data_IF_063067967839
#
_entry.id   IF_063067967839
#
_cell.length_a   1.000
_cell.length_b   1.000
_cell.length_c   1.000
_cell.angle_alpha   90.00
_cell.angle_beta   90.00
_cell.angle_gamma   90.00
#
_symmetry.space_group_name_H-M   'P 1'
#
loop_
_entity.id
_entity.type
_entity.pdbx_description
1 polymer ?
#
# COMPACT_ATOMS: atom_id res chain seq x y z
N UNK A 1 12.65 -4.47 -20.44
CA UNK A 1 11.59 -3.59 -18.89
C UNK A 1 12.23 -2.71 -18.27
N UNK A 2 11.96 -1.48 -17.96
CA UNK A 2 12.40 -0.23 -17.19
C UNK A 2 13.22 -1.00 -15.70
N UNK A 3 13.31 -2.08 -15.64
CA UNK A 3 13.65 -3.21 -14.51
C UNK A 3 14.62 -4.08 -14.46
N UNK A 4 15.43 -4.31 -14.48
CA UNK A 4 16.55 -5.18 -14.27
C UNK A 4 15.59 -6.57 -14.02
N UNK A 5 15.83 -7.55 -15.30
CA UNK A 5 15.04 -9.07 -15.59
C UNK A 5 14.56 -10.10 -14.44
N UNK A 6 14.88 -9.50 -12.93
CA UNK A 6 14.77 -10.33 -11.85
C UNK A 6 12.91 -10.31 -11.20
N UNK A 7 12.51 -11.39 -10.78
CA UNK A 7 11.65 -10.90 -9.96
C UNK A 7 12.13 -9.90 -8.65
N UNK A 8 10.89 -9.48 -8.02
CA UNK A 8 11.32 -8.89 -6.50
C UNK A 8 11.43 -9.73 -5.64
N UNK A 9 12.89 -10.00 -4.91
CA UNK A 9 12.97 -11.06 -3.96
C UNK A 9 12.56 -9.95 -2.75
N UNK A 10 11.84 -10.28 -2.00
CA UNK A 10 11.30 -9.37 -0.24
C UNK A 10 11.13 -10.27 0.74
N UNK A 11 11.95 -10.23 1.87
CA UNK A 11 11.88 -10.74 3.07
C UNK A 11 11.08 -9.78 4.19
N UNK A 12 9.49 -10.87 4.59
CA UNK A 12 8.61 -10.33 5.67
C UNK A 12 9.59 -9.84 6.79
N UNK A 13 9.45 -9.09 7.24
CA UNK A 13 9.97 -8.81 8.42
C UNK A 13 8.80 -8.53 9.82
N UNK A 14 7.54 -8.07 9.40
CA UNK A 14 6.53 -7.54 10.56
C UNK A 14 5.71 -7.84 9.57
N UNK A 15 3.92 -8.00 10.23
CA UNK A 15 3.04 -7.92 9.67
C UNK A 15 2.66 -6.25 8.18
N UNK A 16 3.49 -5.45 8.38
CA UNK A 16 3.03 -4.20 7.86
C UNK A 16 4.94 -3.85 7.14
N UNK A 17 5.72 -4.42 7.31
CA UNK A 17 7.16 -3.87 6.41
C UNK A 17 7.94 -5.48 6.09
N UNK A 18 8.29 -4.89 4.86
CA UNK A 18 9.11 -6.06 4.11
C UNK A 18 10.81 -5.41 4.05
N UNK A 19 11.63 -6.23 3.84
CA UNK A 19 13.02 -6.07 2.91
C UNK A 19 13.45 -5.87 1.69
N UNK A 20 14.15 -5.72 1.12
CA UNK A 20 14.11 -5.61 -0.44
C UNK A 20 15.71 -6.69 0.24
N UNK A 21 15.82 -7.77 -0.72
CA UNK A 21 16.25 -9.32 -0.48
C UNK A 21 17.86 -8.41 -1.11
N UNK A 22 17.24 -8.69 -2.56
CA UNK A 22 18.17 -8.13 -3.79
C UNK A 22 17.77 -6.51 -4.44
N UNK A 23 19.08 -6.10 -4.38
CA UNK A 23 19.33 -4.83 -5.47
C UNK A 23 18.45 -4.40 -6.17
N UNK A 24 17.40 -3.93 -6.20
CA UNK A 24 16.55 -3.12 -7.24
C UNK A 24 16.74 -2.16 -7.86
N UNK A 25 17.15 -2.52 -9.36
CA UNK A 25 18.07 -1.20 -10.09
C UNK A 25 16.53 -1.02 -11.30
N UNK A 26 16.12 0.36 -11.43
CA UNK A 26 15.67 1.01 -12.10
C UNK A 26 16.35 1.79 -13.21
N UNK A 27 16.39 1.81 -14.73
CA UNK A 27 16.21 2.20 -15.50
C UNK A 27 15.67 3.18 -16.25
N UNK A 28 15.47 4.29 -15.88
CA UNK A 28 15.02 5.29 -17.02
C UNK A 28 15.46 5.86 -18.20
N UNK A 29 14.63 6.54 -18.74
CA UNK A 29 15.55 7.47 -20.11
C UNK A 29 16.80 7.84 -19.52
N UNK A 30 17.20 8.21 -18.95
CA UNK A 30 18.01 9.10 -18.33
C UNK A 30 18.90 9.07 -16.98
N UNK A 31 18.23 8.65 -16.21
CA UNK A 31 18.03 7.85 -14.95
C UNK A 31 18.33 6.66 -14.51
N UNK A 32 19.48 6.60 -13.82
CA UNK A 32 19.65 5.19 -13.19
C UNK A 32 19.58 5.07 -11.46
N UNK A 33 18.43 4.53 -11.12
CA UNK A 33 18.51 4.25 -9.23
C UNK A 33 18.71 3.08 -8.86
N UNK A 34 19.24 2.61 -8.01
CA UNK A 34 19.73 1.50 -7.34
C UNK A 34 18.96 1.38 -5.81
N UNK A 35 17.83 0.64 -5.78
CA UNK A 35 17.41 0.49 -4.15
C UNK A 35 18.26 -0.53 -3.88
N UNK A 36 19.04 0.10 -2.59
CA UNK A 36 19.83 -1.56 -1.99
C UNK A 36 19.36 -2.42 -1.40
N UNK A 37 19.92 -3.74 -1.59
CA UNK A 37 19.02 -4.96 -0.83
C UNK A 37 19.44 -4.54 0.81
N UNK A 38 18.38 -4.42 2.22
CA UNK A 38 18.06 -4.55 2.79
C UNK A 38 17.21 -3.45 3.30
N UNK A 39 16.86 -3.03 1.62
CA UNK A 39 16.06 -1.89 2.57
C UNK A 39 14.60 -1.89 2.84
N UNK A 40 14.28 -1.25 4.18
CA UNK A 40 12.64 -1.10 4.83
C UNK A 40 11.90 -0.45 3.84
N UNK A 41 10.41 -1.02 3.64
CA UNK A 41 9.57 -0.57 2.55
C UNK A 41 8.13 -1.33 3.20
N UNK A 42 7.05 -0.07 3.27
CA UNK A 42 5.51 -0.60 3.57
C UNK A 42 4.79 -1.09 2.23
N UNK A 43 5.36 -1.10 1.31
CA UNK A 43 5.07 -0.53 -0.43
C UNK A 43 3.94 0.39 -0.74
N UNK A 44 2.81 -0.05 -0.22
CA UNK A 44 1.66 0.83 -0.69
C UNK A 44 0.71 1.05 0.63
N UNK A 45 0.86 1.92 1.52
CA UNK A 45 -0.22 2.13 2.81
C UNK A 45 -1.66 2.44 2.11
N UNK A 46 -2.85 1.59 1.61
CA UNK A 46 -3.77 1.40 1.16
C UNK A 46 -4.80 1.93 1.90
N UNK A 47 -6.10 2.29 2.56
CA UNK A 47 -7.16 2.14 2.67
C UNK A 47 -7.75 1.80 2.43
N UNK A 48 -8.66 0.70 3.49
CA UNK A 48 -9.23 -0.49 3.38
C UNK A 48 -10.65 -0.43 2.01
N UNK A 49 -11.21 0.63 2.13
CA UNK A 49 -12.06 0.42 1.03
C UNK A 49 -12.17 0.93 -0.16
N UNK A 50 -10.54 0.90 -0.51
CA UNK A 50 -9.93 1.39 -2.03
C UNK A 50 -9.16 -0.22 -2.12
N UNK A 51 -8.97 -1.02 -1.53
CA UNK A 51 -8.01 -2.21 -1.83
C UNK A 51 -8.36 -2.76 -3.25
N UNK A 52 -10.03 -2.78 -2.67
CA UNK A 52 -10.23 -3.57 -4.37
C UNK A 52 -10.02 -3.23 -5.61
N UNK A 53 -9.90 -1.68 -5.78
CA UNK A 53 -9.27 -0.76 -6.38
C UNK A 53 -7.82 -0.82 -6.89
N UNK A 54 -7.00 -0.61 -6.17
CA UNK A 54 -5.69 -0.75 -5.56
C UNK A 54 -5.00 -2.31 -4.81
N UNK A 55 -4.59 -2.73 -4.95
CA UNK A 55 -4.22 -3.99 -3.87
C UNK A 55 -2.71 -3.46 -3.36
N UNK A 56 -2.27 -3.65 -2.15
CA UNK A 56 -1.23 -3.83 -1.45
C UNK A 56 0.20 -3.87 -2.35
N UNK A 57 0.02 -5.37 -3.09
CA UNK A 57 1.13 -5.94 -3.55
C UNK A 57 0.50 -5.89 -5.08
N UNK A 58 1.35 -5.59 -6.28
CA UNK A 58 1.16 -6.31 -7.77
C UNK A 58 2.05 -5.44 -8.53
N UNK A 59 1.56 -5.10 -9.99
CA UNK A 59 2.72 -4.67 -10.71
C UNK A 59 3.24 -3.39 -10.76
N UNK A 60 2.87 -3.08 -10.10
CA UNK A 60 3.54 -1.56 -9.31
C UNK A 60 4.06 -1.41 -8.24
N UNK A 61 4.60 -2.91 -7.45
CA UNK A 61 5.02 -3.39 -6.04
C UNK A 61 6.73 -2.16 -6.62
N UNK A 62 7.12 -2.64 -7.47
CA UNK A 62 8.50 -2.18 -8.15
C UNK A 62 8.82 -0.56 -7.63
N UNK A 63 7.50 0.29 -8.65
CA UNK A 63 7.22 1.14 -8.13
C UNK A 63 7.19 1.69 -6.71
N UNK A 64 6.59 1.30 -6.69
CA UNK A 64 6.38 1.61 -4.87
C UNK A 64 7.75 1.86 -4.32
N UNK A 65 8.09 0.76 -4.01
CA UNK A 65 10.27 0.32 -3.77
C UNK A 65 10.33 1.59 -3.44
N UNK A 66 11.14 2.13 -5.12
CA UNK A 66 11.49 2.94 -5.83
C UNK A 66 11.25 4.35 -5.41
N UNK A 67 9.81 4.26 -5.18
CA UNK A 67 9.44 5.43 -4.80
C UNK A 67 9.74 5.80 -3.47
N UNK A 68 9.30 4.97 -2.43
CA UNK A 68 9.69 5.15 -0.87
C UNK A 68 11.42 5.13 -0.72
N UNK A 69 12.16 4.69 -1.34
CA UNK A 69 13.57 4.66 -1.61
C UNK A 69 13.62 6.54 -1.91
N UNK A 70 13.59 6.69 -2.99
CA UNK A 70 13.47 8.36 -3.16
C UNK A 70 13.00 9.19 -2.76
N UNK A 71 12.21 9.03 -1.41
CA UNK A 71 12.04 9.77 -0.64
C UNK A 71 12.78 9.42 0.84
N UNK A 72 13.41 8.23 1.12
CA UNK A 72 13.92 8.17 2.40
C UNK A 72 15.24 9.07 1.96
N UNK A 73 16.21 8.53 0.70
CA UNK A 73 17.13 8.73 0.46
C UNK A 73 17.67 10.04 0.08
N UNK A 74 16.50 11.30 -0.50
CA UNK A 74 16.39 12.52 -0.38
C UNK A 74 17.47 12.88 -1.94
N UNK A 75 18.13 11.72 -2.71
CA UNK A 75 18.60 12.06 -3.66
C UNK A 75 17.72 13.02 -4.72
N UNK A 76 16.18 12.70 -4.71
CA UNK A 76 15.52 13.53 -5.80
C UNK A 76 14.52 14.33 -4.64
N UNK A 77 13.79 15.87 -5.20
CA UNK A 77 12.47 16.73 -4.69
C UNK A 77 11.31 15.59 -4.08
N UNK A 78 10.60 15.48 -3.44
CA UNK A 78 9.76 14.80 -3.30
C UNK A 78 8.74 14.95 -4.55
N UNK A 79 8.53 15.76 -5.05
CA UNK A 79 7.86 16.27 -6.48
C UNK A 79 8.57 15.32 -7.25
N UNK A 80 9.79 15.41 -7.48
CA UNK A 80 10.48 14.23 -8.77
C UNK A 80 9.67 13.21 -8.38
N UNK A 81 10.33 12.59 -7.22
CA UNK A 81 9.90 11.34 -6.85
C UNK A 81 8.53 11.06 -6.83
N UNK A 82 7.72 11.65 -6.46
CA UNK A 82 6.08 11.59 -7.24
C UNK A 82 5.92 11.60 -9.04
N UNK A 83 6.54 11.98 -9.39
CA UNK A 83 7.06 12.05 -10.89
C UNK A 83 7.42 11.09 -11.44
N UNK A 84 8.36 10.67 -11.21
CA UNK A 84 9.59 9.35 -11.61
C UNK A 84 7.94 8.28 -11.53
N UNK A 85 7.64 8.38 -10.14
CA UNK A 85 6.68 6.88 -9.56
C UNK A 85 5.93 7.04 -10.58
N UNK A 86 4.84 8.22 -11.20
CA UNK A 86 3.95 8.47 -12.15
C UNK A 86 4.62 7.33 -13.44
N UNK A 87 5.20 8.11 -14.01
CA UNK A 87 6.10 7.41 -15.30
C UNK A 87 6.53 5.87 -15.11
N UNK A 88 6.78 5.92 -13.76
CA UNK A 88 7.46 3.54 -14.03
C UNK A 88 6.30 3.36 -13.77
N UNK A 89 4.50 3.74 -13.43
CA UNK A 89 3.76 3.34 -13.49
C UNK A 89 3.41 2.82 -15.09
N UNK A 90 3.36 3.98 -15.77
CA UNK A 90 2.86 3.96 -17.40
C UNK A 90 4.12 2.88 -17.67
N UNK A 91 5.60 2.84 -16.90
CA UNK A 91 6.33 1.55 -17.97
C UNK A 91 5.91 0.48 -17.38
N UNK A 92 5.26 0.37 -16.34
CA UNK A 92 5.03 -1.02 -16.10
C UNK A 92 3.23 -1.59 -16.45
N UNK A 93 3.09 -0.34 -17.33
CA UNK A 93 1.23 -1.23 -17.91
C UNK A 93 0.25 -0.84 -17.12
N UNK A 94 0.43 0.44 -15.98
CA UNK A 94 -0.43 0.32 -15.30
C UNK A 94 -1.35 1.54 -16.05
N UNK A 95 -3.21 1.33 -16.36
CA UNK A 95 -3.80 1.77 -17.10
C UNK A 95 -3.25 3.72 -16.60
N UNK A 96 -3.95 4.66 -17.58
CA UNK A 96 -3.49 5.73 -17.55
C UNK A 96 -4.69 6.40 -16.16
N UNK A 97 -5.88 5.83 -15.95
CA UNK A 97 -6.50 6.51 -15.23
C UNK A 97 -6.34 5.97 -13.67
N UNK A 98 -5.62 5.04 -13.47
CA UNK A 98 -5.37 4.11 -12.48
C UNK A 98 -3.69 4.84 -11.79
N UNK A 99 -2.85 5.61 -12.77
CA UNK A 99 -1.54 5.84 -12.42
C UNK A 99 -1.86 7.18 -11.67
N UNK A 100 -2.47 8.02 -12.54
CA UNK A 100 -3.40 9.41 -12.25
C UNK A 100 -3.81 9.33 -10.78
N UNK A 101 -4.64 8.09 -10.18
CA UNK A 101 -5.12 8.19 -9.19
C UNK A 101 -4.11 8.53 -7.92
N UNK A 102 -3.51 7.12 -8.42
CA UNK A 102 -2.13 6.71 -7.43
C UNK A 102 -1.38 7.72 -7.69
N UNK A 103 -0.72 9.00 -8.37
CA UNK A 103 0.24 9.95 -8.44
C UNK A 103 -0.79 11.18 -7.70
N UNK A 104 -1.74 11.29 -7.54
CA UNK A 104 -2.59 12.01 -6.59
C UNK A 104 -2.51 11.78 -5.02
N UNK A 105 -2.53 10.51 -4.79
CA UNK A 105 -2.73 9.80 -3.28
C UNK A 105 -1.17 9.76 -2.87
N UNK A 106 -0.08 10.26 -3.42
CA UNK A 106 1.47 10.20 -2.92
C UNK A 106 1.68 11.51 -3.24
N UNK A 107 0.92 12.52 -4.20
CA UNK A 107 0.84 13.39 -3.83
C UNK A 107 0.63 14.73 -2.07
N UNK A 108 -0.93 13.83 -2.52
CA UNK A 108 -1.60 13.91 -1.21
C UNK A 108 -0.20 14.09 -0.06
N UNK A 109 -0.27 12.87 0.19
CA UNK A 109 0.90 12.42 0.92
C UNK A 109 2.65 12.94 1.73
N UNK A 110 3.17 13.41 0.42
CA UNK A 110 4.07 14.24 0.11
C UNK A 110 3.58 15.82 0.92
N UNK A 111 2.13 16.12 1.25
CA UNK A 111 1.64 17.47 1.53
C UNK A 111 2.15 18.72 0.35
N UNK A 112 1.72 18.38 -1.17
CA UNK A 112 2.54 19.50 -2.31
C UNK A 112 3.94 19.72 -2.09
N UNK A 113 4.57 19.22 -1.00
CA UNK A 113 6.26 20.00 -1.25
C UNK A 113 6.73 19.83 -2.30
N UNK A 114 7.48 21.02 -2.90
CA UNK A 114 7.39 21.32 -3.86
C UNK A 114 6.85 21.39 -4.95
N UNK A 115 5.73 21.34 -4.83
CA UNK A 115 4.75 21.68 -5.66
C UNK A 115 4.84 22.88 -6.11
N UNK A 116 4.55 23.44 -7.44
CA UNK A 116 4.47 24.92 -8.26
C UNK A 116 2.92 24.79 -8.35
N UNK A 117 2.48 25.98 -8.59
CA UNK A 117 1.19 26.21 -8.90
C UNK A 117 0.54 25.68 -9.90
N UNK A 118 1.11 25.39 -10.99
CA UNK A 118 0.18 24.16 -12.25
C UNK A 118 0.30 22.70 -11.56
N UNK A 119 1.36 22.60 -10.56
CA UNK A 119 0.96 21.18 -9.97
C UNK A 119 -0.55 20.73 -9.08
N UNK A 120 -0.26 22.32 -8.17
CA UNK A 120 -1.21 22.03 -7.66
C UNK A 120 -2.44 22.09 -8.50
N UNK A 121 -2.78 23.19 -9.24
CA UNK A 121 -4.32 22.82 -10.21
C UNK A 121 -4.18 21.66 -10.72
N UNK A 122 -3.18 21.12 -11.24
CA UNK A 122 -3.41 19.45 -11.79
C UNK A 122 -4.14 19.17 -10.70
N UNK A 123 -2.80 18.58 -9.69
CA UNK A 123 -3.11 17.66 -8.12
C UNK A 123 -4.91 17.88 -8.09
N UNK A 124 -5.28 19.26 -7.69
CA UNK A 124 -6.82 19.28 -7.55
C UNK A 124 -7.80 19.02 -8.75
N UNK A 125 -7.33 18.60 -9.92
CA UNK A 125 -8.03 18.59 -11.16
C UNK A 125 -8.19 17.24 -11.04
N UNK A 126 -7.14 16.44 -11.15
CA UNK A 126 -7.34 15.22 -10.54
C UNK A 126 -7.63 14.55 -9.52
N UNK A 127 -7.61 15.05 -7.82
CA UNK A 127 -8.62 14.62 -7.02
C UNK A 127 -9.79 14.67 -7.11
N UNK A 128 -10.46 16.16 -7.82
CA UNK A 128 -12.00 16.19 -7.49
C UNK A 128 -12.20 15.21 -8.69
N UNK A 129 -11.51 15.02 -10.05
CA UNK A 129 -12.60 13.93 -10.71
C UNK A 129 -11.98 12.60 -10.30
N UNK A 130 -11.23 11.77 -9.08
CA UNK A 130 -10.90 11.35 -8.71
C UNK A 130 -11.79 10.88 -7.48
N UNK A 131 -12.68 11.89 -6.89
CA UNK A 131 -13.01 11.73 -5.58
C UNK A 131 -14.65 11.10 -5.96
N UNK A 132 -14.67 11.80 -7.14
CA UNK A 132 -15.89 12.38 -8.15
C UNK A 132 -16.68 10.53 -8.33
N UNK A 133 -15.25 10.11 -8.72
CA UNK A 133 -15.54 8.92 -9.18
C UNK A 133 -15.57 7.90 -8.77
N UNK A 134 -14.25 7.69 -7.59
CA UNK A 134 -14.03 7.01 -6.39
C UNK A 134 -15.57 6.82 -5.41
N UNK A 135 -16.65 7.61 -4.87
CA UNK A 135 -17.32 8.19 -4.05
C UNK A 135 -18.56 7.18 -3.74
N UNK A 136 -18.82 7.45 -5.08
CA UNK A 136 -20.24 5.95 -5.53
C UNK A 136 -19.45 4.32 -4.35
N UNK A 137 -18.36 4.09 -5.34
CA UNK A 137 -17.97 2.56 -5.37
C UNK A 137 -17.69 2.39 -3.48
N UNK A 138 -16.74 3.62 -3.29
CA UNK A 138 -16.15 3.14 -1.77
C UNK A 138 -17.57 3.64 -0.44
N UNK A 139 -18.32 4.03 -0.98
CA UNK A 139 -19.30 4.50 -0.36
C UNK A 139 -20.56 2.98 0.03
N UNK A 140 -20.50 2.39 -1.18
CA UNK A 140 -21.48 1.12 -1.48
C UNK A 140 -20.18 -0.06 -0.55
N UNK A 141 -19.00 -0.01 -0.57
CA UNK A 141 -18.01 -0.73 0.14
C UNK A 141 -18.37 -0.89 1.59
N UNK A 142 -17.87 0.74 1.91
CA UNK A 142 -17.74 0.76 3.43
C UNK A 142 -18.93 0.41 3.97
N UNK A 143 -20.41 0.99 3.59
CA UNK A 143 -22.04 0.31 3.90
C UNK A 143 -22.00 -1.62 3.71
N UNK A 144 -21.04 -1.83 3.44
CA UNK A 144 -20.90 -3.07 2.91
C UNK A 144 -20.38 -3.94 4.27
N UNK A 145 -19.02 -2.82 4.93
CA UNK A 145 -18.11 -3.55 5.40
C UNK A 145 -18.89 -3.02 6.84
N UNK A 146 -19.62 -2.29 7.28
CA UNK A 146 -20.02 -1.69 8.50
C UNK A 146 -20.64 -2.92 8.98
N UNK A 147 -22.04 -2.86 7.53
CA UNK A 147 -23.43 -3.87 7.91
C UNK A 147 -22.24 -5.66 8.59
N UNK A 148 -21.55 -5.73 7.78
CA UNK A 148 -20.72 -7.22 7.94
C UNK A 148 -19.94 -6.59 9.45
N UNK A 149 -19.39 -6.06 9.89
CA UNK A 149 -18.80 -5.81 11.09
C UNK A 149 -19.83 -6.16 12.51
N UNK A 150 -21.29 -5.05 12.10
CA UNK A 150 -22.33 -5.64 12.74
C UNK A 150 -22.68 -7.37 13.16
N UNK A 151 -22.86 -7.88 11.79
CA UNK A 151 -22.51 -9.21 11.93
C UNK A 151 -22.17 -9.99 12.53
N UNK A 152 -20.59 -9.72 12.61
CA UNK A 152 -19.62 -10.03 13.16
C UNK A 152 -19.78 -9.76 14.88
N UNK A 153 -20.43 -9.04 15.43
CA UNK A 153 -20.45 -8.55 16.56
C UNK A 153 -21.41 -8.95 17.22
N UNK A 154 -22.26 -9.03 16.74
CA UNK A 154 -23.97 -10.30 16.93
C UNK A 154 -23.34 -11.55 17.10
N UNK A 155 -22.92 -12.53 16.06
CA UNK A 155 -22.22 -13.79 15.81
C UNK A 155 -21.10 -13.68 17.47
N UNK A 156 -20.47 -12.73 17.59
CA UNK A 156 -19.73 -12.92 19.12
C UNK A 156 -20.07 -12.72 20.08
N UNK A 157 -21.20 -12.21 19.98
CA UNK A 157 -22.36 -11.91 21.11
C UNK A 157 -22.57 -13.29 21.06
N UNK A 158 -23.20 -13.78 20.90
CA UNK A 158 -23.64 -14.77 20.77
C UNK A 158 -22.86 -15.93 21.24
N UNK A 159 -21.74 -15.95 20.72
CA UNK A 159 -21.01 -16.96 21.11
C UNK A 159 -20.35 -16.74 22.48
N UNK A 160 -20.56 -15.64 22.90
CA UNK A 160 -19.76 -15.68 24.25
C UNK A 160 -20.84 -16.02 25.14
N UNK A 161 -21.97 -15.77 24.85
CA UNK A 161 -23.00 -15.80 26.17
C UNK A 161 -23.20 -17.50 25.84
N UNK A 162 -23.30 -18.16 24.52
CA UNK A 162 -23.25 -19.95 24.63
C UNK A 162 -21.70 -20.49 25.07
N UNK A 163 -20.84 -19.68 25.10
CA UNK A 163 -19.36 -20.32 25.74
C UNK A 163 -19.22 -20.89 27.18
N UNK A 164 -19.55 -22.32 27.52
CA UNK A 164 -18.82 -22.73 29.15
C UNK A 164 -17.91 -22.68 29.36
N UNK A 165 -17.30 -22.58 30.20
CA UNK A 165 -15.72 -22.42 30.62
C UNK A 165 -15.67 -23.24 29.99
N UNK A 166 -14.10 -23.33 29.61
CA UNK A 166 -12.66 -25.08 29.49
C UNK A 166 -13.17 -25.73 31.61
N UNK A 167 -13.07 -26.94 30.85
CA UNK A 167 -13.40 -27.73 32.20
C UNK A 167 -11.66 -27.83 32.79
N UNK A 168 -11.65 -27.09 33.87
CA UNK A 168 -10.42 -27.42 34.86
C UNK A 168 -9.32 -28.33 34.48
N UNK A 169 -8.33 -28.13 33.78
CA UNK A 169 -7.15 -29.41 33.70
C UNK A 169 -7.23 -30.38 34.90
N UNK A 170 -7.09 -31.85 34.25
CA UNK A 170 -7.10 -32.92 35.35
C UNK A 170 -6.13 -32.21 36.03
N UNK A 171 -6.26 -32.45 37.81
CA UNK A 171 -5.10 -32.25 38.47
C UNK A 171 -4.46 -33.09 38.49
N UNK A 172 -2.65 -32.95 38.19
CA UNK A 172 -1.74 -33.92 38.27
C UNK A 172 -1.73 -35.14 39.41
N UNK A 173 -1.86 -36.39 38.74
CA UNK A 173 -2.20 -37.54 39.65
C UNK A 173 -1.09 -38.27 40.62
N UNK A 174 -1.25 -37.19 41.63
CA UNK A 174 0.23 -37.48 42.64
C UNK A 174 0.15 -38.96 43.19
N UNK A 175 -0.48 -40.02 42.74
CA UNK A 175 -0.51 -41.30 43.39
C UNK A 175 0.23 -42.19 42.52
N UNK A 176 1.05 -41.82 41.75
CA UNK A 176 2.14 -42.61 40.88
C UNK A 176 3.54 -42.14 41.31
N UNK A 177 4.15 -41.86 42.49
CA UNK A 177 5.34 -41.81 43.09
C UNK A 177 5.96 -42.65 44.17
#
# INVERSE_FOLDING_TARGET
MPFSDGGIVVEELDERFWQVAEPLEYHGATERFVVPAGFRTDFASVPRPVVWLIPRYGVYTKAAILHDYLLSSGVVSAADADGIFRRTLGELGVSVPRRWMMWAAVRFASRLRGATAGDIALFLLVAVLSVLFLAVPVTVVTVYLILFWFIELLAWAVYRLTRRPPEPAPAPDMRSA
#
